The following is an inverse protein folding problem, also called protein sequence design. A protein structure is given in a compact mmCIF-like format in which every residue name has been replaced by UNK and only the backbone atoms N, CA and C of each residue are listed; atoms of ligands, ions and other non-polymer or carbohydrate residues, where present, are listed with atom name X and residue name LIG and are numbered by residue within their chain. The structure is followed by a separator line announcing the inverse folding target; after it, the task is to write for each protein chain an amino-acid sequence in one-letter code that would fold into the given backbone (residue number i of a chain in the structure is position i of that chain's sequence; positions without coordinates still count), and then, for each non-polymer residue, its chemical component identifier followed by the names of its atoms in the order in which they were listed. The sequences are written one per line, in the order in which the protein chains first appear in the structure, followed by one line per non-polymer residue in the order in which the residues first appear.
data_IF_651824096298
#
_entry.id   IF_651824096298
#
_cell.length_a   1.000
_cell.length_b   1.000
_cell.length_c   1.000
_cell.angle_alpha   90.00
_cell.angle_beta   90.00
_cell.angle_gamma   90.00
#
_symmetry.space_group_name_H-M   'P 1'
#
loop_
_entity.id
_entity.type
_entity.pdbx_description
1 polymer ?
#
# COMPACT_ATOMS: atom_id res chain seq x y z
N UNK A 1 -22.54 20.63 8.59
CA UNK A 1 -21.70 19.31 9.20
C UNK A 1 -21.22 18.07 8.65
N UNK A 2 -22.08 18.05 7.63
CA UNK A 2 -22.14 16.33 6.85
C UNK A 2 -20.92 17.26 5.62
N UNK A 3 -21.49 18.57 5.19
CA UNK A 3 -20.34 18.84 3.91
C UNK A 3 -19.05 19.03 4.37
N UNK A 4 -18.41 19.54 5.56
CA UNK A 4 -17.17 19.79 5.85
C UNK A 4 -16.71 18.34 5.58
N UNK A 5 -17.31 17.35 6.40
CA UNK A 5 -16.79 15.78 6.16
C UNK A 5 -16.88 15.03 5.16
N UNK A 6 -17.74 15.06 3.86
CA UNK A 6 -17.61 14.89 2.83
C UNK A 6 -16.64 16.20 2.13
N UNK A 7 -16.34 16.94 2.57
CA UNK A 7 -14.71 17.75 1.84
C UNK A 7 -13.95 17.24 2.18
N UNK A 8 -13.40 16.67 3.58
CA UNK A 8 -12.73 16.76 3.92
C UNK A 8 -12.21 14.93 3.04
N UNK A 9 -13.26 14.20 3.28
CA UNK A 9 -13.02 12.94 2.28
C UNK A 9 -12.85 12.91 0.84
N UNK A 10 -13.32 13.49 0.01
CA UNK A 10 -13.32 14.59 -1.49
C UNK A 10 -11.70 15.29 -1.41
N UNK A 11 -11.10 15.62 -0.21
CA UNK A 11 -9.80 16.21 -0.54
C UNK A 11 -8.99 15.13 -0.24
N UNK A 12 -8.96 14.28 0.80
CA UNK A 12 -8.03 13.62 1.34
C UNK A 12 -7.73 12.02 0.59
N UNK A 13 -9.24 11.51 -0.01
CA UNK A 13 -8.73 10.49 -0.76
C UNK A 13 -9.33 10.82 -2.36
N UNK A 14 -9.69 11.37 -2.89
CA UNK A 14 -10.15 11.44 -4.39
C UNK A 14 -8.87 12.68 -4.58
N UNK A 15 -8.90 13.93 -4.39
CA UNK A 15 -7.97 14.55 -5.33
C UNK A 15 -6.49 14.53 -4.33
N UNK A 16 -6.42 13.32 -3.76
CA UNK A 16 -4.95 13.02 -2.97
C UNK A 16 -3.90 12.49 -4.11
N UNK A 17 -3.47 13.60 -4.83
CA UNK A 17 -2.49 13.14 -5.97
C UNK A 17 -1.06 12.03 -5.70
N UNK A 18 -1.35 11.79 -4.26
CA UNK A 18 -0.51 10.78 -4.24
C UNK A 18 -0.75 9.33 -3.94
N UNK A 19 -2.72 8.84 -3.84
CA UNK A 19 -3.27 8.25 -4.13
C UNK A 19 -3.11 7.49 -5.70
N UNK A 20 -3.80 8.85 -6.46
CA UNK A 20 -4.03 8.62 -7.74
C UNK A 20 -3.01 8.66 -7.97
N UNK A 21 -1.90 9.20 -8.46
CA UNK A 21 -0.99 9.03 -9.31
C UNK A 21 0.23 7.90 -9.33
N UNK A 22 0.63 8.16 -7.99
CA UNK A 22 2.14 7.55 -7.38
C UNK A 22 1.60 5.66 -6.71
N UNK A 23 0.67 6.23 -6.16
CA UNK A 23 0.80 4.84 -5.83
C UNK A 23 0.17 3.62 -6.72
N UNK A 24 0.78 2.56 -7.16
CA UNK A 24 0.13 1.66 -8.39
C UNK A 24 0.58 1.97 -9.70
N UNK A 25 1.63 2.78 -9.96
CA UNK A 25 2.13 2.97 -11.15
C UNK A 25 2.61 1.89 -12.09
N UNK A 26 3.21 0.73 -11.22
CA UNK A 26 4.21 -0.61 -11.73
C UNK A 26 2.82 -1.44 -12.29
N UNK A 27 1.27 -2.01 -11.46
CA UNK A 27 0.29 -2.77 -12.29
C UNK A 27 -0.09 -1.83 -13.50
N UNK A 28 -0.40 -0.43 -12.94
CA UNK A 28 -0.98 0.28 -14.32
C UNK A 28 -0.39 0.08 -15.50
N UNK A 29 0.79 0.08 -15.46
CA UNK A 29 1.78 0.10 -16.94
C UNK A 29 1.45 -1.64 -17.42
N UNK A 30 1.24 -2.51 -16.45
CA UNK A 30 1.01 -3.93 -16.65
C UNK A 30 -0.46 -4.12 -17.35
N UNK A 31 -1.53 -3.46 -17.04
CA UNK A 31 -2.62 -4.35 -17.26
C UNK A 31 -3.51 -2.94 -18.00
N UNK A 32 -3.48 -1.81 -18.80
CA UNK A 32 -3.81 -0.46 -19.21
C UNK A 32 -4.80 -1.06 -20.13
N UNK A 33 -4.28 -1.94 -21.12
CA UNK A 33 -5.32 -2.68 -21.89
C UNK A 33 -6.22 -3.36 -22.15
N UNK A 34 -6.73 -3.77 -20.84
CA UNK A 34 -7.76 -4.12 -20.44
C UNK A 34 -8.46 -4.25 -18.97
N UNK A 35 -9.96 -3.70 -18.60
CA UNK A 35 -10.13 -3.47 -17.54
C UNK A 35 -10.99 -4.85 -17.17
N UNK A 36 -10.79 -6.35 -17.65
CA UNK A 36 -10.92 -6.52 -17.15
C UNK A 36 -9.51 -7.84 -15.82
N UNK A 37 -8.72 -7.55 -16.63
CA UNK A 37 -7.21 -7.77 -16.17
C UNK A 37 -7.06 -6.66 -14.85
N UNK A 38 -7.13 -5.67 -15.57
CA UNK A 38 -7.30 -4.25 -14.44
C UNK A 38 -7.79 -4.22 -13.08
N UNK A 39 -9.13 -5.03 -12.82
CA UNK A 39 -9.53 -5.25 -12.00
C UNK A 39 -9.11 -6.40 -11.26
N UNK A 40 -8.57 -7.89 -11.62
CA UNK A 40 -7.85 -8.78 -11.29
C UNK A 40 -6.66 -8.00 -10.50
N UNK A 41 -6.04 -7.40 -10.77
CA UNK A 41 -4.56 -7.22 -10.39
C UNK A 41 -4.82 -6.08 -9.69
N UNK A 42 -5.74 -4.81 -9.61
CA UNK A 42 -6.09 -3.87 -8.56
C UNK A 42 -6.81 -4.89 -7.29
N UNK A 43 -7.47 -5.96 -7.09
CA UNK A 43 -7.90 -6.70 -6.03
C UNK A 43 -6.87 -6.49 -5.21
N UNK A 44 -5.80 -7.80 -6.19
CA UNK A 44 -4.36 -8.49 -5.59
C UNK A 44 -3.46 -7.52 -4.53
N UNK A 45 -2.98 -6.09 -5.56
CA UNK A 45 -2.41 -5.29 -4.98
C UNK A 45 -3.07 -4.55 -4.04
N UNK A 46 -4.61 -4.32 -3.78
CA UNK A 46 -4.84 -3.95 -2.66
C UNK A 46 -4.77 -5.10 -1.15
N UNK A 47 -5.20 -6.51 -1.41
CA UNK A 47 -4.61 -6.92 -0.57
C UNK A 47 -3.20 -7.35 -0.27
N UNK A 48 -2.06 -7.05 -0.76
CA UNK A 48 -0.73 -7.13 -0.72
C UNK A 48 -0.59 -5.99 0.25
N UNK A 49 -1.34 -4.47 0.21
CA UNK A 49 -0.55 -3.58 0.35
C UNK A 49 -1.54 -3.24 1.96
N UNK A 50 -2.63 -3.69 2.16
CA UNK A 50 -3.12 -3.89 3.22
C UNK A 50 -2.52 -5.14 4.32
N UNK A 51 -2.31 -6.22 3.75
CA UNK A 51 -1.26 -7.05 4.49
C UNK A 51 0.24 -6.10 5.13
N UNK A 52 0.60 -5.83 4.07
CA UNK A 52 1.77 -5.22 4.45
C UNK A 52 1.88 -3.92 4.91
N UNK A 53 0.76 -3.18 5.04
CA UNK A 53 0.69 -2.47 6.44
C UNK A 53 0.58 -2.14 7.67
N UNK A 54 -0.04 -3.60 7.71
CA UNK A 54 -0.30 -4.32 9.08
C UNK A 54 1.07 -5.09 9.41
N UNK A 55 1.85 -5.43 9.08
CA UNK A 55 3.35 -6.12 8.91
C UNK A 55 4.15 -4.73 9.39
N UNK A 56 4.10 -3.58 8.36
CA UNK A 56 5.30 -2.85 8.81
C UNK A 56 4.59 -1.85 9.73
N UNK A 57 3.69 -1.99 10.35
CA UNK A 57 3.10 -1.33 11.82
C UNK A 57 3.45 -2.28 12.74
N UNK A 58 3.41 -3.27 12.68
CA UNK A 58 3.75 -4.46 13.76
C UNK A 58 5.40 -4.47 14.12
N UNK A 59 6.02 -4.41 12.75
CA UNK A 59 7.40 -4.77 12.70
C UNK A 59 8.24 -3.31 13.44
N UNK A 60 7.18 -2.49 12.90
CA UNK A 60 7.61 -0.15 13.48
C UNK A 60 7.70 -0.66 15.18
N UNK A 61 6.70 -1.38 15.27
CA UNK A 61 5.87 -0.83 16.64
C UNK A 61 6.63 -1.81 17.94
N UNK A 62 6.68 -3.19 17.75
CA UNK A 62 7.50 -4.34 18.61
C UNK A 62 8.61 -4.52 18.21
N UNK A 63 9.44 -4.24 16.98
CA UNK A 63 10.82 -4.44 16.68
C UNK A 63 11.55 -3.33 16.52
N UNK A 64 10.91 -2.41 16.43
CA UNK A 64 11.98 -0.97 15.90
C UNK A 64 11.77 -0.16 17.36
N UNK A 65 11.08 0.59 17.54
CA UNK A 65 10.50 1.08 18.84
C UNK A 65 11.30 0.25 19.91
N UNK A 66 11.33 -0.51 20.00
CA UNK A 66 12.08 -0.80 21.67
C UNK A 66 13.55 -1.08 21.13
N UNK A 67 13.98 -1.32 20.32
CA UNK A 67 15.36 -1.91 20.22
C UNK A 67 16.53 -0.35 19.65
N UNK A 68 15.50 0.70 19.35
CA UNK A 68 15.52 2.42 18.95
C UNK A 68 17.04 2.07 17.31
N UNK A 69 16.67 0.96 16.82
CA UNK A 69 17.12 0.92 15.42
C UNK A 69 16.24 1.59 14.32
N UNK A 70 15.72 3.11 14.59
CA UNK A 70 15.08 3.79 13.24
C UNK A 70 15.80 3.85 12.13
N UNK A 71 16.40 3.68 12.03
CA UNK A 71 17.84 3.78 11.08
C UNK A 71 17.04 2.89 10.02
N UNK A 72 17.33 1.47 10.41
CA UNK A 72 16.89 -0.13 9.79
C UNK A 72 15.32 0.51 9.58
N UNK A 73 14.52 1.17 9.53
CA UNK A 73 13.23 1.20 9.07
C UNK A 73 12.65 1.05 8.18
N UNK A 74 13.48 1.74 7.03
CA UNK A 74 13.32 1.70 5.53
C UNK A 74 13.37 0.45 4.61
N UNK A 75 14.69 -0.08 5.28
CA UNK A 75 15.12 -1.72 5.04
C UNK A 75 14.58 -2.85 5.38
N UNK A 76 13.62 -2.43 6.54
CA UNK A 76 13.01 -3.64 7.77
C UNK A 76 11.31 -3.82 6.44
N UNK A 77 11.03 -2.22 6.28
CA UNK A 77 10.17 -2.33 5.60
C UNK A 77 9.65 -2.69 3.96
N UNK A 78 11.01 -2.55 3.50
CA UNK A 78 11.40 -3.16 2.11
C UNK A 78 11.01 -4.61 1.99
N UNK A 79 11.59 -5.11 3.03
CA UNK A 79 12.08 -6.73 3.03
C UNK A 79 10.41 -7.75 3.42
N UNK A 80 9.86 -6.64 4.73
CA UNK A 80 8.45 -6.90 4.55
C UNK A 80 7.81 -6.73 3.43
N UNK A 81 7.65 -6.38 2.65
CA UNK A 81 6.28 -6.17 1.40
C UNK A 81 7.39 -7.32 0.18
N UNK A 82 8.90 -6.98 0.29
CA UNK A 82 9.22 -8.31 -0.60
C UNK A 82 8.51 -9.23 -0.15
N UNK A 83 8.66 -9.86 0.85
CA UNK A 83 8.34 -11.36 1.51
C UNK A 83 6.65 -11.22 1.24
N UNK A 84 5.88 -10.22 1.56
CA UNK A 84 4.70 -10.40 1.32
C UNK A 84 3.74 -11.02 -0.28
N UNK A 85 4.75 -10.25 -1.35
CA UNK A 85 4.72 -9.75 -2.61
C UNK A 85 4.89 -11.50 -3.12
N UNK A 86 6.25 -12.07 -2.96
CA UNK A 86 6.49 -13.54 -2.97
C UNK A 86 5.56 -14.18 -2.52
N UNK A 87 4.76 -14.07 -1.51
CA UNK A 87 4.16 -15.12 -1.06
C UNK A 87 2.36 -15.35 -1.93
N UNK A 88 2.53 -14.18 -2.41
CA UNK A 88 1.18 -13.87 -2.86
C UNK A 88 1.52 -14.06 -4.59
N UNK A 89 2.54 -13.95 -5.47
CA UNK A 89 2.97 -14.97 -6.57
C UNK A 89 2.92 -15.72 -6.63
N UNK A 90 3.30 -16.68 -5.32
CA UNK A 90 3.42 -18.29 -5.44
C UNK A 90 2.10 -19.15 -5.64
N UNK A 91 1.05 -18.33 -5.19
CA UNK A 91 -0.68 -18.66 -5.05
C UNK A 91 -1.17 -18.29 -5.96
#
# INVERSE_FOLDING_TARGET
MSEYLLLLIGTVFVNNIVLVKFLGLCPFMGVSRKVETAIGMSAATTFVLTLSAILSYLINNWILSPLDLEYLRTIAFIIAIAAVVNFTEMV
#
